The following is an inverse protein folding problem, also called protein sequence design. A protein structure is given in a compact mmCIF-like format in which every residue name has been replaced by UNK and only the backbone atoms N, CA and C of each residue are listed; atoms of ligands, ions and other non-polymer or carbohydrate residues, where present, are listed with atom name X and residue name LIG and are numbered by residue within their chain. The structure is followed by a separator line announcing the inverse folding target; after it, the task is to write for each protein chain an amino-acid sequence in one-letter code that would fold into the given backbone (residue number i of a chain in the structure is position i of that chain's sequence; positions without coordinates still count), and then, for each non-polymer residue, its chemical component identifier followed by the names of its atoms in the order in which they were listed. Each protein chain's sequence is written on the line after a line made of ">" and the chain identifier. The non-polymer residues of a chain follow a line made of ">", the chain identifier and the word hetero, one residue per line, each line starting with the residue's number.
data_IF_950363650530
#
_entry.id   IF_950363650530
#
_cell.length_a   1.000
_cell.length_b   1.000
_cell.length_c   1.000
_cell.angle_alpha   90.00
_cell.angle_beta   90.00
_cell.angle_gamma   90.00
#
_symmetry.space_group_name_H-M   'P 1'
#
loop_
_entity.id
_entity.type
_entity.pdbx_description
1 polymer ?
#
# COMPACT_ATOMS: atom_id res chain seq x y z
N UNK A 1 12.29 -37.85 26.83
CA UNK A 1 11.12 -38.21 26.95
C UNK A 1 10.30 -38.66 28.78
N UNK A 2 8.95 -38.53 28.75
CA UNK A 2 8.19 -38.58 30.05
C UNK A 2 8.21 -40.01 30.14
N UNK A 3 8.75 -40.38 31.36
CA UNK A 3 8.04 -41.45 31.06
C UNK A 3 6.46 -42.16 31.18
N UNK A 4 6.35 -43.52 30.77
CA UNK A 4 4.97 -43.56 30.75
C UNK A 4 3.79 -43.75 32.59
N UNK A 5 4.21 -43.62 33.19
CA UNK A 5 3.81 -43.81 34.53
C UNK A 5 3.82 -41.95 35.03
N UNK A 6 4.57 -41.30 34.70
CA UNK A 6 4.58 -39.92 34.44
C UNK A 6 3.12 -39.07 33.61
N UNK A 7 2.79 -39.50 32.58
CA UNK A 7 1.92 -39.12 31.84
C UNK A 7 0.73 -39.40 32.00
N UNK A 8 0.58 -41.25 32.82
CA UNK A 8 -0.51 -41.89 33.08
C UNK A 8 -1.11 -41.11 34.22
N UNK A 9 -0.26 -40.28 35.63
CA UNK A 9 -0.40 -39.38 36.07
C UNK A 9 -0.84 -38.50 35.85
N UNK A 10 -0.12 -37.51 35.38
CA UNK A 10 -0.92 -36.34 34.54
C UNK A 10 -2.15 -36.63 34.38
N UNK A 11 -2.18 -37.42 33.36
CA UNK A 11 -3.29 -37.53 32.71
C UNK A 11 -4.68 -37.64 34.49
N UNK A 12 -4.49 -38.74 35.43
CA UNK A 12 -5.00 -38.88 36.28
C UNK A 12 -5.38 -37.69 37.01
N UNK A 13 -4.58 -36.41 36.91
CA UNK A 13 -4.83 -35.40 37.88
C UNK A 13 -5.68 -34.39 37.15
N UNK A 14 -5.66 -34.26 35.59
CA UNK A 14 -6.61 -33.66 34.77
C UNK A 14 -7.84 -34.38 35.03
N UNK A 15 -7.92 -35.39 34.80
CA UNK A 15 -9.50 -36.32 35.15
C UNK A 15 -10.36 -35.99 36.25
N UNK A 16 -9.32 -35.51 37.89
CA UNK A 16 -10.19 -35.01 38.77
C UNK A 16 -10.69 -33.53 38.56
N UNK A 17 -10.27 -32.70 37.35
CA UNK A 17 -11.08 -31.57 37.68
C UNK A 17 -11.20 -31.34 36.41
N UNK A 18 -11.15 -32.02 35.42
CA UNK A 18 -12.14 -32.07 33.94
C UNK A 18 -12.53 -33.19 33.23
N UNK A 19 -13.93 -33.00 32.47
CA UNK A 19 -14.16 -34.52 31.53
C UNK A 19 -12.91 -34.98 31.14
N UNK A 20 -13.26 -36.20 30.37
CA UNK A 20 -11.96 -36.82 29.81
C UNK A 20 -11.77 -36.52 28.55
N UNK A 21 -12.50 -35.90 27.92
CA UNK A 21 -11.85 -35.03 26.72
C UNK A 21 -11.43 -34.01 26.97
N UNK A 22 -11.21 -32.94 27.74
CA UNK A 22 -10.87 -32.01 28.19
C UNK A 22 -10.05 -32.32 28.66
N UNK A 23 -9.57 -33.18 29.39
CA UNK A 23 -8.16 -33.19 30.17
C UNK A 23 -7.37 -34.13 28.96
N UNK A 24 -7.95 -34.75 27.97
CA UNK A 24 -6.90 -34.94 27.05
C UNK A 24 -5.96 -34.15 26.14
N UNK A 25 -7.07 -32.98 25.85
CA UNK A 25 -6.92 -32.01 24.58
C UNK A 25 -6.19 -31.28 25.70
N UNK A 26 -6.53 -30.73 27.03
CA UNK A 26 -5.62 -29.78 27.86
C UNK A 26 -4.14 -30.72 28.00
N UNK A 27 -3.81 -31.96 27.89
CA UNK A 27 -2.73 -32.43 27.79
C UNK A 27 -1.56 -32.39 27.01
N UNK A 28 -2.46 -32.47 25.54
CA UNK A 28 -1.80 -32.15 24.38
C UNK A 28 -1.56 -31.18 23.68
N UNK A 29 -2.15 -30.15 24.47
CA UNK A 29 -1.88 -28.23 23.05
C UNK A 29 -1.19 -28.07 24.51
N UNK A 30 -1.45 -27.76 25.69
CA UNK A 30 -0.44 -27.18 27.22
C UNK A 30 1.01 -28.14 27.97
N UNK A 31 0.47 -29.23 27.82
CA UNK A 31 1.39 -29.91 28.81
C UNK A 31 3.21 -30.84 27.82
N UNK A 32 1.93 -31.64 26.91
CA UNK A 32 3.25 -32.20 26.07
C UNK A 32 4.25 -32.14 25.73
N UNK A 33 4.15 -30.93 24.85
CA UNK A 33 5.47 -29.96 24.39
C UNK A 33 5.94 -28.80 25.44
N UNK A 34 5.01 -27.97 26.25
CA UNK A 34 6.14 -27.37 26.83
C UNK A 34 6.91 -27.48 27.89
N UNK A 35 7.98 -27.00 27.47
CA UNK A 35 9.70 -26.97 27.57
C UNK A 35 9.20 -26.76 28.97
N UNK A 36 9.43 -27.77 30.53
CA UNK A 36 9.77 -27.63 31.53
C UNK A 36 10.92 -26.72 32.10
N UNK A 37 11.56 -25.59 32.07
CA UNK A 37 12.58 -25.32 32.04
C UNK A 37 13.30 -25.56 33.66
N UNK A 38 13.78 -26.64 33.60
CA UNK A 38 14.36 -27.17 35.24
C UNK A 38 15.03 -25.97 35.77
N UNK A 39 15.77 -25.10 34.76
CA UNK A 39 16.64 -23.93 35.38
C UNK A 39 16.55 -22.97 34.50
N UNK A 40 16.46 -21.62 34.51
CA UNK A 40 15.89 -20.83 33.93
C UNK A 40 17.65 -21.02 33.21
N UNK A 41 17.51 -20.29 31.94
CA UNK A 41 18.63 -20.11 31.09
C UNK A 41 19.75 -19.29 31.52
N UNK A 42 19.51 -18.01 31.79
CA UNK A 42 20.04 -17.29 33.47
C UNK A 42 19.67 -17.60 34.52
N UNK A 43 20.41 -17.62 35.63
CA UNK A 43 19.92 -17.35 36.78
C UNK A 43 19.24 -15.86 37.02
N UNK A 44 17.89 -15.94 37.48
CA UNK A 44 17.21 -14.64 37.61
C UNK A 44 18.20 -13.77 38.47
N UNK A 45 18.26 -12.28 37.89
CA UNK A 45 19.06 -11.67 38.46
C UNK A 45 18.71 -11.29 39.79
N UNK A 46 19.43 -11.18 40.90
CA UNK A 46 19.37 -10.91 42.47
C UNK A 46 18.20 -10.25 43.02
N UNK A 47 18.93 -8.97 42.26
CA UNK A 47 17.78 -7.79 41.90
C UNK A 47 17.01 -7.78 40.63
N UNK A 48 15.69 -7.93 40.38
CA UNK A 48 15.16 -7.07 39.16
C UNK A 48 14.98 -5.82 38.85
N UNK A 49 15.48 -5.07 39.86
CA UNK A 49 15.57 -3.74 39.61
C UNK A 49 16.90 -3.91 38.72
N UNK A 50 18.15 -3.96 39.62
CA UNK A 50 19.64 -3.93 38.59
C UNK A 50 19.43 -4.38 37.24
N UNK A 51 18.84 -5.44 37.31
CA UNK A 51 18.60 -5.71 35.55
C UNK A 51 18.04 -5.25 34.86
N UNK A 52 16.97 -4.87 34.95
CA UNK A 52 16.30 -3.67 34.15
C UNK A 52 16.93 -2.55 33.98
N UNK A 53 17.68 -1.54 35.26
CA UNK A 53 18.28 -0.84 35.27
C UNK A 53 20.14 -1.37 33.97
N UNK A 54 20.26 -2.17 34.23
CA UNK A 54 21.25 -2.80 33.26
C UNK A 54 21.04 -3.12 31.67
N UNK A 55 20.30 -3.34 31.57
CA UNK A 55 19.07 -3.28 30.03
C UNK A 55 18.68 -1.89 29.56
N UNK A 56 18.57 -1.20 30.46
CA UNK A 56 18.08 0.28 29.92
C UNK A 56 19.45 1.32 29.33
N UNK A 57 21.25 0.80 30.08
CA UNK A 57 21.49 1.25 30.40
C UNK A 57 22.74 0.73 29.23
N UNK A 58 22.63 -0.38 28.43
CA UNK A 58 23.20 -1.41 27.76
C UNK A 58 22.12 -0.51 26.41
N UNK A 59 21.19 -0.23 26.11
CA UNK A 59 20.28 0.11 25.21
C UNK A 59 20.50 1.41 25.10
N UNK A 60 20.71 1.81 26.19
CA UNK A 60 21.33 3.70 26.08
C UNK A 60 23.06 3.69 25.40
N UNK A 61 23.67 2.83 25.93
CA UNK A 61 25.15 2.54 25.33
C UNK A 61 24.92 2.82 23.50
N UNK A 62 24.25 1.57 23.56
CA UNK A 62 23.72 1.34 21.99
C UNK A 62 23.06 2.20 21.32
N UNK A 63 22.23 3.38 21.65
CA UNK A 63 21.52 4.60 21.02
C UNK A 63 22.27 5.38 20.54
N UNK A 64 23.82 5.53 21.52
CA UNK A 64 24.97 6.44 21.35
C UNK A 64 26.00 6.32 20.42
N UNK A 65 25.98 4.72 19.76
CA UNK A 65 26.89 4.57 18.64
C UNK A 65 26.43 4.34 17.37
N UNK A 66 25.06 4.91 17.07
CA UNK A 66 24.36 5.09 16.12
C UNK A 66 24.87 6.39 15.64
N UNK A 67 25.33 6.68 13.96
CA UNK A 67 25.52 8.00 13.71
C UNK A 67 24.17 8.89 14.11
N UNK A 68 24.59 9.91 14.05
CA UNK A 68 23.55 11.25 13.71
C UNK A 68 23.07 10.96 12.88
N UNK A 69 21.73 11.25 12.68
CA UNK A 69 20.84 10.79 11.35
C UNK A 69 21.07 12.66 10.42
N UNK A 70 21.10 12.26 9.02
CA UNK A 70 21.53 13.42 8.60
C UNK A 70 20.29 14.47 8.77
N UNK A 71 20.83 15.87 8.43
CA UNK A 71 20.17 16.98 8.58
C UNK A 71 19.34 17.29 7.54
N UNK A 72 17.89 17.63 7.13
CA UNK A 72 17.59 17.70 6.31
C UNK A 72 18.47 18.72 5.63
N UNK A 73 19.00 20.05 5.68
CA UNK A 73 19.76 20.29 4.98
C UNK A 73 21.15 19.58 4.19
N UNK A 74 21.62 18.33 5.20
CA UNK A 74 22.90 17.84 5.05
C UNK A 74 22.28 16.62 3.76
N UNK A 75 20.85 16.25 3.94
CA UNK A 75 19.96 15.20 2.94
C UNK A 75 20.08 16.34 1.72
N UNK A 76 19.34 17.07 1.63
CA UNK A 76 19.18 18.06 0.52
C UNK A 76 20.55 18.41 -0.08
N UNK A 77 21.76 18.81 0.81
CA UNK A 77 23.40 18.79 -0.44
C UNK A 77 23.96 18.07 -1.10
N UNK A 78 23.21 16.84 -0.49
CA UNK A 78 23.68 15.36 -1.56
C UNK A 78 22.82 14.74 -1.97
N UNK A 79 21.65 15.98 -2.30
CA UNK A 79 20.72 15.51 -3.30
C UNK A 79 19.92 13.97 -2.87
N UNK A 80 19.86 13.87 -2.14
CA UNK A 80 19.42 12.48 -2.09
C UNK A 80 17.95 11.92 -1.95
N UNK A 81 17.36 12.98 -2.84
CA UNK A 81 15.74 12.75 -2.69
C UNK A 81 15.39 13.47 -4.33
N UNK A 82 16.72 14.23 -4.77
CA UNK A 82 16.30 14.70 -6.62
C UNK A 82 16.61 13.36 -7.34
N UNK A 83 15.76 13.56 -7.94
CA UNK A 83 15.47 12.72 -9.28
C UNK A 83 16.91 12.84 -10.44
N UNK A 84 17.26 12.09 -11.04
CA UNK A 84 17.99 13.02 -11.88
C UNK A 84 17.78 13.50 -12.85
N UNK A 85 18.15 14.71 -13.84
CA UNK A 85 17.21 15.67 -14.80
C UNK A 85 17.37 14.97 -16.12
N UNK A 86 18.54 13.77 -16.42
CA UNK A 86 18.64 12.92 -17.53
C UNK A 86 18.72 11.76 -17.28
N UNK A 87 18.86 11.01 -18.54
CA UNK A 87 18.63 9.41 -18.24
C UNK A 87 17.40 8.88 -17.77
N UNK A 88 16.31 9.12 -17.07
CA UNK A 88 15.46 9.32 -17.42
C UNK A 88 14.20 8.81 -18.50
N UNK A 89 14.15 7.69 -18.80
CA UNK A 89 13.32 7.66 -20.28
C UNK A 89 11.62 6.81 -19.56
N UNK A 90 10.68 7.29 -20.56
CA UNK A 90 9.51 6.54 -19.89
C UNK A 90 9.57 5.49 -20.51
N UNK A 91 10.20 4.87 -21.22
CA UNK A 91 10.13 3.43 -21.63
C UNK A 91 10.32 2.73 -20.37
N UNK A 92 11.46 3.20 -19.64
CA UNK A 92 12.15 2.24 -18.32
C UNK A 92 10.94 2.06 -17.16
N UNK A 93 9.98 3.02 -17.25
CA UNK A 93 8.79 3.49 -16.10
C UNK A 93 7.44 2.22 -16.96
N UNK A 94 7.28 2.15 -18.03
CA UNK A 94 6.32 1.21 -18.90
C UNK A 94 5.84 -0.08 -17.75
N UNK A 95 6.94 -0.89 -17.40
CA UNK A 95 6.74 -1.71 -16.59
C UNK A 95 6.10 -1.69 -15.19
N UNK A 96 6.75 -0.40 -14.74
CA UNK A 96 5.91 0.30 -13.31
C UNK A 96 4.69 0.89 -13.52
N UNK A 97 4.12 1.18 -14.63
CA UNK A 97 2.95 1.76 -14.94
C UNK A 97 1.85 0.06 -15.61
N UNK A 98 2.35 -0.58 -15.72
CA UNK A 98 1.80 -1.85 -16.06
C UNK A 98 1.22 -2.33 -14.27
N UNK A 99 2.38 -2.41 -13.72
CA UNK A 99 2.20 -3.03 -11.95
C UNK A 99 1.14 -2.15 -11.32
N UNK A 100 1.28 -0.68 -11.74
CA UNK A 100 0.21 -0.06 -11.21
C UNK A 100 -1.18 0.06 -11.95
N UNK A 101 -1.22 0.03 -12.88
CA UNK A 101 -2.74 -0.59 -13.66
C UNK A 101 -3.47 -1.91 -12.70
N UNK A 102 -2.22 -3.07 -12.71
CA UNK A 102 -2.85 -4.33 -11.92
C UNK A 102 -3.38 -4.03 -10.63
N UNK A 103 -2.47 -3.08 -9.55
CA UNK A 103 -2.54 -2.61 -8.83
C UNK A 103 -4.12 -2.07 -8.31
N UNK A 104 -4.05 -1.13 -9.44
CA UNK A 104 -5.76 -0.19 -9.16
C UNK A 104 -6.69 -0.92 -9.64
N UNK A 105 -6.57 -1.81 -10.52
CA UNK A 105 -7.68 -3.03 -10.81
C UNK A 105 -7.83 -3.97 -9.52
N UNK A 106 -6.95 -4.56 -8.95
CA UNK A 106 -6.91 -5.68 -7.77
C UNK A 106 -7.84 -4.65 -6.39
N UNK A 107 -7.41 -3.43 -6.28
CA UNK A 107 -7.62 -2.25 -5.60
C UNK A 107 -9.07 -2.13 -5.59
N UNK A 108 -9.59 -1.88 -6.73
CA UNK A 108 -11.09 -1.14 -7.17
C UNK A 108 -12.06 -2.27 -7.17
N UNK A 109 -11.46 -3.64 -7.64
CA UNK A 109 -12.20 -4.97 -7.64
C UNK A 109 -13.26 -5.02 -8.90
N UNK A 110 -14.88 -5.37 -7.67
CA UNK A 110 -15.81 -5.62 -7.43
C UNK A 110 -16.61 -4.02 -7.79
N UNK A 111 -15.69 -3.21 -7.43
CA UNK A 111 -16.57 -1.78 -6.71
C UNK A 111 -16.68 -1.23 -8.30
N UNK A 112 -15.89 -1.35 -9.08
CA UNK A 112 -16.04 -0.44 -10.24
C UNK A 112 -16.26 -1.51 -11.56
N UNK A 113 -15.74 -2.66 -11.57
CA UNK A 113 -16.02 -3.75 -12.78
C UNK A 113 -16.20 -4.91 -11.89
N UNK A 114 -17.52 -4.92 -11.72
CA UNK A 114 -18.50 -6.26 -11.63
C UNK A 114 -17.94 -7.75 -12.42
N UNK A 115 -17.42 -8.83 -12.11
CA UNK A 115 -17.70 -10.07 -12.87
C UNK A 115 -19.01 -9.94 -13.43
N UNK A 116 -18.79 -10.60 -14.94
CA UNK A 116 -20.10 -10.66 -15.58
C UNK A 116 -21.37 -10.94 -15.23
N UNK A 117 -22.25 -9.95 -15.26
CA UNK A 117 -23.79 -10.52 -14.81
C UNK A 117 -24.07 -9.26 -13.52
N UNK A 118 -22.82 -8.86 -12.41
CA UNK A 118 -23.68 -7.76 -11.23
C UNK A 118 -24.13 -6.26 -11.80
N UNK A 119 -24.80 -5.99 -11.52
CA UNK A 119 -25.70 -4.71 -11.77
C UNK A 119 -24.59 -3.55 -11.11
N UNK A 120 -23.79 -3.47 -11.43
CA UNK A 120 -22.40 -2.72 -10.90
C UNK A 120 -22.44 -1.07 -11.44
N UNK A 121 -23.47 -0.20 -11.19
CA UNK A 121 -23.50 1.07 -10.80
C UNK A 121 -24.52 1.89 -9.82
N UNK A 122 -23.87 1.64 -8.84
CA UNK A 122 -24.55 2.52 -7.91
C UNK A 122 -23.58 3.55 -7.01
N UNK A 123 -24.27 4.45 -6.76
CA UNK A 123 -23.72 5.81 -6.22
C UNK A 123 -22.75 5.29 -4.99
N UNK A 124 -22.88 4.53 -4.27
CA UNK A 124 -22.14 3.57 -3.36
C UNK A 124 -21.20 3.06 -3.55
N UNK A 125 -21.24 2.32 -4.65
CA UNK A 125 -19.98 1.61 -5.37
C UNK A 125 -18.76 2.76 -5.60
N UNK A 126 -19.18 3.56 -6.22
CA UNK A 126 -18.39 5.10 -6.40
C UNK A 126 -17.64 5.73 -5.53
N UNK A 127 -18.49 5.83 -4.08
CA UNK A 127 -17.78 6.40 -3.03
C UNK A 127 -16.77 5.23 -1.83
N UNK A 128 -17.02 4.00 -2.23
CA UNK A 128 -16.04 3.14 -1.73
C UNK A 128 -14.83 3.04 -2.53
N UNK A 129 -14.82 3.08 -4.18
CA UNK A 129 -13.73 3.33 -4.77
C UNK A 129 -12.94 4.87 -4.66
N UNK A 130 -14.08 5.29 -4.33
CA UNK A 130 -13.12 6.72 -3.95
C UNK A 130 -12.18 6.82 -2.67
N UNK A 131 -13.25 6.14 -2.05
CA UNK A 131 -11.96 6.14 -0.57
C UNK A 131 -11.10 5.27 -0.65
N UNK A 132 -11.07 4.02 -1.74
CA UNK A 132 -9.78 3.02 -1.42
C UNK A 132 -8.87 4.20 -2.52
N UNK A 133 -9.23 5.05 -3.21
CA UNK A 133 -8.08 5.48 -4.20
C UNK A 133 -7.22 6.60 -3.43
N UNK A 134 -8.17 7.66 -2.64
CA UNK A 134 -8.11 8.45 -1.73
C UNK A 134 -7.09 7.91 -0.91
N UNK A 135 -6.29 6.39 -0.12
CA UNK A 135 -5.86 6.22 0.06
C UNK A 135 -4.61 5.30 -0.23
N UNK A 136 -4.63 5.51 -1.23
CA UNK A 136 -3.71 4.31 -2.84
C UNK A 136 -2.66 4.95 -2.87
N UNK A 137 -1.68 4.24 -3.23
CA UNK A 137 -0.12 4.71 -3.55
C UNK A 137 -0.57 4.87 -5.38
N UNK A 138 0.60 6.32 -6.06
CA UNK A 138 0.02 6.89 -7.48
C UNK A 138 1.88 6.47 -7.88
N UNK A 139 2.84 6.01 -7.28
CA UNK A 139 4.39 5.87 -8.39
C UNK A 139 3.57 4.73 -9.20
N UNK A 140 3.99 5.09 -10.01
CA UNK A 140 3.80 4.20 -11.34
C UNK A 140 2.34 4.52 -12.23
N UNK A 141 1.81 5.68 -11.29
CA UNK A 141 0.34 6.06 -12.42
C UNK A 141 0.67 6.93 -13.53
N UNK A 142 -0.19 6.66 -14.50
CA UNK A 142 -0.05 7.49 -16.26
C UNK A 142 -0.98 8.44 -15.34
N UNK A 143 -0.69 9.68 -15.35
CA UNK A 143 -1.40 10.62 -15.13
C UNK A 143 -1.37 11.74 -16.33
N UNK A 144 -2.38 12.67 -16.42
CA UNK A 144 -2.75 13.83 -17.45
C UNK A 144 -3.73 14.32 -16.22
N UNK A 145 -2.86 16.15 -16.85
CA UNK A 145 -3.39 17.34 -16.03
C UNK A 145 -4.07 18.34 -16.66
N UNK A 146 -5.32 17.90 -16.39
CA UNK A 146 -6.78 18.10 -16.84
C UNK A 146 -6.85 19.80 -17.28
N UNK A 147 -7.05 19.99 -15.45
CA UNK A 147 -7.04 21.72 -15.11
C UNK A 147 -6.10 22.18 -14.43
N UNK A 148 -5.35 23.34 -14.58
CA UNK A 148 -4.58 23.94 -13.87
C UNK A 148 -4.31 25.46 -13.73
N UNK A 149 -4.51 26.00 -12.69
CA UNK A 149 -4.16 27.46 -12.54
C UNK A 149 -3.27 28.13 -13.96
N UNK A 150 -1.93 27.58 -13.96
CA UNK A 150 -1.29 27.44 -14.76
C UNK A 150 -1.72 26.57 -16.09
N UNK A 151 -2.02 27.40 -17.15
CA UNK A 151 -2.23 27.46 -18.37
C UNK A 151 -1.56 26.38 -19.22
N UNK A 152 -0.01 26.63 -18.76
CA UNK A 152 1.25 26.24 -19.83
C UNK A 152 1.13 24.49 -19.43
N UNK A 153 0.59 23.98 -18.41
CA UNK A 153 0.80 23.16 -17.11
C UNK A 153 -0.92 21.68 -17.98
N UNK A 154 -1.25 21.96 -18.41
CA UNK A 154 -2.56 21.72 -19.37
C UNK A 154 -2.18 21.01 -20.24
N UNK A 155 -2.39 19.54 -20.43
CA UNK A 155 -2.21 18.56 -21.14
C UNK A 155 -0.97 18.49 -20.84
N UNK A 156 -0.06 18.26 -19.88
CA UNK A 156 1.13 17.54 -19.85
C UNK A 156 0.43 15.74 -18.95
N UNK A 157 1.33 14.97 -19.33
CA UNK A 157 1.07 13.93 -19.33
C UNK A 157 2.27 12.93 -19.31
N UNK A 158 2.32 11.66 -18.18
CA UNK A 158 3.44 11.39 -17.99
C UNK A 158 3.16 10.39 -16.74
N UNK A 159 4.38 9.28 -16.84
CA UNK A 159 4.30 8.13 -15.78
C UNK A 159 4.68 9.01 -14.26
N UNK A 160 4.05 8.85 -13.08
CA UNK A 160 4.65 9.26 -11.44
C UNK A 160 5.72 8.36 -11.41
N UNK A 161 6.96 9.39 -11.33
CA UNK A 161 7.88 8.83 -10.74
C UNK A 161 8.45 8.96 -9.40
N UNK A 162 7.46 9.47 -8.60
CA UNK A 162 8.00 10.32 -7.73
C UNK A 162 6.58 11.18 -6.76
N UNK A 163 5.51 10.40 -5.61
CA UNK A 163 4.64 11.10 -5.01
C UNK A 163 5.73 11.64 -3.49
N UNK A 164 5.83 13.14 -4.14
CA UNK A 164 6.13 13.86 -3.10
C UNK A 164 4.73 14.74 -2.55
N UNK A 165 4.55 15.59 -0.80
CA UNK A 165 3.69 15.89 -0.52
C UNK A 165 2.82 16.96 -1.46
N UNK A 166 3.42 17.75 -2.11
CA UNK A 166 3.07 18.99 -2.83
C UNK A 166 3.28 18.90 -4.17
N UNK A 167 3.67 18.17 -4.77
CA UNK A 167 4.05 17.43 -5.94
C UNK A 167 4.16 16.38 -7.01
N UNK A 168 3.92 15.84 -8.00
CA UNK A 168 4.02 14.94 -9.02
C UNK A 168 5.58 15.51 -9.39
N UNK A 169 6.09 14.17 -9.07
CA UNK A 169 7.18 14.43 -10.50
C UNK A 169 6.75 13.24 -11.34
N UNK A 170 6.69 13.87 -12.50
CA UNK A 170 6.65 12.79 -14.02
C UNK A 170 7.75 12.66 -14.97
N UNK A 171 7.71 11.63 -15.19
CA UNK A 171 8.19 11.32 -16.90
C UNK A 171 7.18 11.49 -17.86
N UNK A 172 7.59 12.08 -18.84
CA UNK A 172 7.09 12.55 -20.05
C UNK A 172 7.38 12.03 -21.03
N UNK A 173 6.31 10.86 -22.07
CA UNK A 173 6.82 9.95 -23.33
C UNK A 173 8.02 10.91 -24.36
N UNK A 174 8.18 12.24 -24.39
CA UNK A 174 9.44 13.05 -24.56
C UNK A 174 10.67 12.56 -23.62
N UNK A 175 11.01 11.98 -22.53
CA UNK A 175 11.71 11.59 -22.01
C UNK A 175 12.20 12.84 -21.33
N UNK A 176 11.24 13.55 -20.70
CA UNK A 176 11.61 14.41 -20.09
C UNK A 176 10.60 14.48 -18.57
N UNK A 177 11.65 14.68 -17.29
CA UNK A 177 11.11 14.99 -16.07
C UNK A 177 10.28 16.13 -16.08
N UNK A 178 9.11 16.35 -15.10
CA UNK A 178 8.53 17.38 -15.22
C UNK A 178 7.94 17.45 -13.94
N UNK A 179 8.12 18.70 -12.81
CA UNK A 179 7.64 18.46 -11.62
C UNK A 179 6.34 19.53 -11.35
N UNK A 180 4.82 19.13 -11.41
CA UNK A 180 3.83 19.43 -11.18
C UNK A 180 3.39 19.80 -9.97
N UNK A 181 2.94 20.80 -9.17
CA UNK A 181 2.19 21.04 -8.25
C UNK A 181 0.84 20.48 -8.14
N UNK A 182 0.42 20.01 -7.02
CA UNK A 182 -0.92 19.86 -7.29
C UNK A 182 -1.69 20.37 -6.04
N UNK A 183 -1.14 21.80 -5.41
CA UNK A 183 -2.03 22.83 -5.54
C UNK A 183 -2.34 23.65 -6.67
N UNK A 184 -3.95 23.87 -7.10
CA UNK A 184 -4.79 24.26 -7.95
C UNK A 184 -4.76 23.81 -9.30
N UNK A 185 -4.64 22.59 -8.96
CA UNK A 185 -4.14 21.34 -10.06
C UNK A 185 -4.98 20.03 -10.32
N UNK A 186 -5.69 19.53 -11.56
CA UNK A 186 -6.71 18.84 -11.29
C UNK A 186 -6.01 17.50 -11.96
N UNK A 187 -5.46 16.51 -11.81
CA UNK A 187 -4.62 14.99 -12.57
C UNK A 187 -6.14 14.25 -12.63
N UNK A 188 -5.68 13.70 -13.99
CA UNK A 188 -7.22 12.58 -14.74
C UNK A 188 -5.61 11.54 -14.49
N UNK A 189 -6.39 10.32 -14.26
CA UNK A 189 -5.67 8.82 -14.18
C UNK A 189 -6.93 8.01 -15.17
N UNK A 190 -6.08 7.41 -16.01
CA UNK A 190 -6.69 6.18 -16.71
C UNK A 190 -6.24 4.70 -16.45
N UNK A 191 -7.49 3.93 -16.01
CA UNK A 191 -7.19 2.85 -15.63
C UNK A 191 -7.83 1.36 -16.76
N UNK A 192 -7.25 0.61 -17.66
CA UNK A 192 -7.84 -0.13 -18.56
C UNK A 192 -8.44 -1.57 -17.78
N UNK A 193 -9.66 -1.21 -18.21
CA UNK A 193 -10.36 -2.59 -17.37
C UNK A 193 -10.62 -3.57 -18.53
N UNK A 194 -10.11 -5.00 -17.93
CA UNK A 194 -10.15 -5.75 -18.93
C UNK A 194 -11.49 -6.60 -18.56
N UNK A 195 -12.39 -6.52 -19.69
CA UNK A 195 -13.66 -7.33 -20.21
C UNK A 195 -13.59 -8.67 -20.06
N UNK A 196 -14.05 -9.74 -19.68
CA UNK A 196 -14.57 -11.29 -20.02
C UNK A 196 -14.81 -11.37 -21.53
N UNK A 197 -14.27 -12.20 -22.01
CA UNK A 197 -14.30 -12.71 -23.42
C UNK A 197 -15.32 -13.29 -23.41
N UNK A 198 -16.22 -12.95 -23.05
CA UNK A 198 -17.84 -14.12 -23.19
C UNK A 198 -18.94 -13.12 -24.17
N UNK A 199 -18.47 -12.13 -25.00
CA UNK A 199 -19.73 -11.62 -25.71
C UNK A 199 -19.00 -11.72 -26.93
N UNK A 200 -17.81 -12.05 -27.42
CA UNK A 200 -17.73 -12.21 -28.81
C UNK A 200 -17.55 -14.16 -29.36
N UNK A 201 -18.74 -14.93 -29.32
CA UNK A 201 -19.44 -15.48 -29.89
C UNK A 201 -20.42 -15.36 -30.99
N UNK A 202 -20.17 -14.52 -31.69
CA UNK A 202 -21.58 -14.23 -32.64
C UNK A 202 -20.88 -12.93 -33.90
N UNK A 203 -20.83 -14.30 -34.66
CA UNK A 203 -20.64 -13.52 -35.94
C UNK A 203 -19.49 -12.60 -36.76
N UNK A 204 -18.94 -12.80 -37.69
CA UNK A 204 -18.42 -12.38 -38.88
C UNK A 204 -17.80 -11.36 -39.21
N UNK A 205 -16.84 -11.34 -40.19
CA UNK A 205 -15.20 -10.97 -40.17
C UNK A 205 -15.68 -9.55 -41.24
N UNK A 206 -15.26 -8.52 -40.21
CA UNK A 206 -15.20 -7.05 -40.91
C UNK A 206 -14.25 -6.27 -40.20
N UNK A 207 -12.90 -6.63 -40.60
CA UNK A 207 -11.46 -5.53 -40.46
C UNK A 207 -11.53 -4.53 -40.91
N UNK A 208 -12.10 -3.55 -40.37
CA UNK A 208 -11.90 -1.61 -40.43
C UNK A 208 -12.71 -0.73 -39.00
N UNK A 209 -12.62 -1.61 -37.97
CA UNK A 209 -13.04 -0.37 -36.79
C UNK A 209 -12.30 -0.84 -35.31
N UNK A 210 -10.87 -0.82 -35.47
CA UNK A 210 -10.36 -1.32 -34.57
C UNK A 210 -9.82 -0.19 -33.69
N UNK A 211 -9.84 1.46 -33.82
CA UNK A 211 -9.57 1.93 -33.02
C UNK A 211 -10.58 2.78 -31.95
N UNK A 212 -11.84 2.74 -33.02
CA UNK A 212 -13.03 3.94 -31.97
C UNK A 212 -13.50 2.66 -30.63
N UNK A 213 -13.44 1.24 -30.92
CA UNK A 213 -13.99 0.34 -29.60
C UNK A 213 -13.19 0.61 -28.63
N UNK A 214 -11.84 0.58 -28.45
CA UNK A 214 -10.51 0.44 -27.42
C UNK A 214 -11.15 1.78 -26.48
N UNK A 215 -11.95 2.15 -26.69
CA UNK A 215 -12.22 3.72 -25.54
C UNK A 215 -13.30 3.68 -24.50
N UNK A 216 -14.06 2.42 -24.74
CA UNK A 216 -15.48 2.11 -24.06
C UNK A 216 -14.71 1.47 -22.55
N UNK A 217 -13.75 0.67 -22.91
CA UNK A 217 -12.79 -0.26 -21.42
C UNK A 217 -12.09 0.34 -20.72
N UNK A 218 -12.30 2.08 -20.09
CA UNK A 218 -11.19 2.74 -18.85
C UNK A 218 -11.93 3.32 -18.37
N UNK A 219 -11.63 2.93 -16.90
CA UNK A 219 -12.29 3.49 -16.15
C UNK A 219 -11.09 4.83 -16.06
N UNK A 220 -11.90 6.14 -15.66
CA UNK A 220 -11.40 6.95 -15.28
C UNK A 220 -11.76 7.85 -14.20
N UNK A 221 -10.56 8.26 -13.48
CA UNK A 221 -10.95 9.47 -12.41
C UNK A 221 -10.29 10.30 -11.90
N UNK A 222 -10.47 11.80 -11.40
CA UNK A 222 -9.80 12.87 -11.45
C UNK A 222 -9.64 12.85 -9.81
N UNK A 223 -8.06 12.97 -9.81
CA UNK A 223 -7.73 13.54 -8.33
C UNK A 223 -7.55 15.25 -8.30
N UNK A 224 -8.43 15.62 -7.54
CA UNK A 224 -8.53 17.55 -6.65
C UNK A 224 -7.09 17.66 -6.12
N UNK A 225 -5.77 17.78 -7.04
CA UNK A 225 -4.36 18.33 -6.18
C UNK A 225 -5.00 18.76 -5.11
N UNK A 226 -5.36 20.32 -4.79
CA UNK A 226 -5.78 20.90 -2.96
C UNK A 226 -6.08 20.12 -2.29
N UNK A 227 -6.65 18.67 -2.54
CA UNK A 227 -6.95 18.05 -1.32
C UNK A 227 -5.92 16.57 -1.25
N UNK A 228 -5.38 16.35 -2.57
CA UNK A 228 -4.18 15.44 -2.28
C UNK A 228 -2.51 15.27 -2.04
N UNK A 229 -2.36 16.70 -1.18
CA UNK A 229 -1.23 17.34 -0.33
C UNK A 229 -0.38 16.75 0.17
N UNK A 230 -0.43 15.51 0.63
CA UNK A 230 0.01 14.51 1.33
C UNK A 230 0.58 13.27 0.55
N UNK A 231 1.78 12.78 1.26
CA UNK A 231 2.26 11.36 0.54
C UNK A 231 1.15 9.91 0.91
N UNK A 232 1.58 9.10 0.21
CA UNK A 232 1.20 8.06 -0.08
C UNK A 232 0.64 7.87 1.52
N UNK A 233 1.83 7.65 2.50
CA UNK A 233 1.84 6.59 4.01
C UNK A 233 1.29 7.72 4.53
N UNK A 234 1.13 8.73 4.58
CA UNK A 234 0.73 10.29 5.21
C UNK A 234 -0.84 10.29 4.90
N UNK A 235 -1.34 9.69 3.82
CA UNK A 235 -2.71 10.05 3.49
C UNK A 235 -3.23 8.90 4.48
N UNK A 236 -3.06 7.26 4.36
CA UNK A 236 -3.28 6.42 5.01
C UNK A 236 -3.75 6.39 6.21
N UNK A 237 -3.11 7.01 6.78
CA UNK A 237 -3.07 7.48 8.47
C UNK A 237 -3.92 8.76 9.12
N UNK A 238 -4.11 9.45 8.17
CA UNK A 238 -4.87 11.17 8.09
C UNK A 238 -5.96 10.76 8.78
N UNK A 239 -6.66 11.52 9.46
CA UNK A 239 -8.27 12.15 9.50
C UNK A 239 -8.56 13.24 8.64
N UNK A 240 -8.81 13.22 7.22
CA UNK A 240 -9.32 14.13 6.12
C UNK A 240 -10.40 15.15 7.45
N UNK A 241 -10.86 16.32 6.84
CA UNK A 241 -11.70 16.96 6.90
C UNK A 241 -12.21 17.21 5.45
N UNK A 242 -13.42 17.53 5.78
CA UNK A 242 -14.17 18.15 4.28
C UNK A 242 -13.74 20.03 4.80
N UNK A 243 -13.56 20.07 3.61
CA UNK A 243 -13.22 21.75 3.98
C UNK A 243 -13.76 22.00 2.35
N UNK A 244 -13.75 23.08 2.07
CA UNK A 244 -14.65 23.99 1.16
C UNK A 244 -13.60 23.93 0.44
N UNK A 245 -13.76 23.55 -0.98
CA UNK A 245 -12.63 24.26 -2.05
C UNK A 245 -13.10 25.42 -2.40
N UNK A 246 -11.97 26.71 -2.35
CA UNK A 246 -11.85 27.75 -3.66
C UNK A 246 -11.98 26.92 -4.78
N UNK A 247 -12.79 28.72 -5.57
CA UNK A 247 -13.36 27.90 -7.04
C UNK A 247 -12.23 27.30 -7.93
N UNK A 248 -12.55 26.12 -8.51
CA UNK A 248 -11.40 25.49 -9.74
C UNK A 248 -11.34 26.26 -10.66
#
# INVERSE_FOLDING_TARGET
>A
MASKQQEALVHSLLERAHSPTSAKRIYAEKVQYRPLLLRPSSPPPADQRQARRAVRQKAKALSKCKPAPLSGRAARRRGLYALPRSGLQYATFAPLKALWEAYALDLLGSDVYPPAGGAGTGSMAGASAAAKLAAAEFHGAEVEVCRSKCTSRVGVRGIVVKDAQQTFELVTEKNKVKVVPKEGTTFRVRVPVPVPAQSKEGEGEEEKQTEDKAQDDVFVFEILGDQFMYRAPDRVNKKFKNHFLKAI
#
